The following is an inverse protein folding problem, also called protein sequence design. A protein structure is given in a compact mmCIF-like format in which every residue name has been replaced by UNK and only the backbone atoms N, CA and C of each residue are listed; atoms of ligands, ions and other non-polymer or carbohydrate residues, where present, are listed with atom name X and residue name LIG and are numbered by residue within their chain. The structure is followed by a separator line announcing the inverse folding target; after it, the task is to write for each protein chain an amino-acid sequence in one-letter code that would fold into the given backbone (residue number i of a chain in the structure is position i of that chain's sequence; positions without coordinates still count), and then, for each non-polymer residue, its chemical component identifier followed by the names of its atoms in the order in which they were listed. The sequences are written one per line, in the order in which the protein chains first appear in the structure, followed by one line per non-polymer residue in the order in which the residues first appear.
data_IF_663667776031
#
_entry.id   IF_663667776031
#
_cell.length_a   1.000
_cell.length_b   1.000
_cell.length_c   1.000
_cell.angle_alpha   90.00
_cell.angle_beta   90.00
_cell.angle_gamma   90.00
#
_symmetry.space_group_name_H-M   'P 1'
#
loop_
_entity.id
_entity.type
_entity.pdbx_description
1 polymer ?
#
# COMPACT_ATOMS: atom_id res chain seq x y z
N UNK A 1 -9.84 -14.65 10.67
CA UNK A 1 -8.64 -13.92 10.44
C UNK A 1 -9.06 -12.47 9.59
N UNK A 2 -9.22 -11.16 10.08
CA UNK A 2 -9.26 -10.21 9.48
C UNK A 2 -7.93 -9.37 9.08
N UNK A 3 -7.65 -10.00 7.53
CA UNK A 3 -6.64 -9.26 7.13
C UNK A 3 -6.87 -7.57 7.32
N UNK A 4 -5.81 -6.74 7.81
CA UNK A 4 -5.45 -5.90 7.86
C UNK A 4 -5.13 -5.12 6.44
N UNK A 5 -6.11 -4.11 6.20
CA UNK A 5 -5.91 -3.56 4.71
C UNK A 5 -5.90 -1.85 4.85
N UNK A 6 -4.27 -1.89 4.43
CA UNK A 6 -3.95 0.06 4.05
C UNK A 6 -4.72 0.22 2.16
N UNK A 7 -5.20 1.72 2.73
CA UNK A 7 -5.61 2.23 1.61
C UNK A 7 -4.32 3.14 1.17
N UNK A 8 -4.13 2.03 -0.57
CA UNK A 8 -2.83 2.94 -0.77
C UNK A 8 -3.38 4.08 -2.12
N UNK A 9 -3.20 5.17 -2.62
CA UNK A 9 -3.26 6.01 -3.22
C UNK A 9 -2.58 5.45 -4.23
N UNK A 10 -3.14 5.42 -5.62
CA UNK A 10 -1.98 5.24 -6.95
C UNK A 10 -1.79 6.72 -7.48
N UNK A 11 -0.12 7.15 -7.42
CA UNK A 11 0.40 8.24 -7.67
C UNK A 11 0.08 8.68 -9.01
N UNK A 12 -0.65 7.89 -10.01
CA UNK A 12 -0.57 7.48 -11.58
C UNK A 12 -2.10 8.49 -11.95
N UNK A 13 -2.90 7.89 -10.94
CA UNK A 13 -4.42 8.23 -11.19
C UNK A 13 -5.51 8.38 -10.43
N UNK A 14 -4.42 8.50 -9.34
CA UNK A 14 -5.18 9.58 -8.01
C UNK A 14 -6.55 8.69 -7.21
N UNK A 15 -6.69 7.28 -8.05
CA UNK A 15 -7.84 6.14 -7.27
C UNK A 15 -6.98 5.61 -5.96
N UNK A 16 -7.90 5.71 -5.26
CA UNK A 16 -7.46 4.79 -3.74
C UNK A 16 -7.79 3.49 -4.09
N UNK A 17 -6.53 2.26 -3.41
CA UNK A 17 -6.79 0.90 -3.63
C UNK A 17 -6.95 0.37 -2.26
N UNK A 18 -7.42 -0.52 -1.91
CA UNK A 18 -7.38 -1.23 -0.28
C UNK A 18 -6.58 -2.88 -0.83
N UNK A 19 -4.90 -2.77 -0.05
CA UNK A 19 -4.42 -3.76 -0.29
C UNK A 19 -4.12 -4.58 0.80
N UNK A 20 -4.24 -5.97 1.01
CA UNK A 20 -3.29 -6.46 2.65
C UNK A 20 -1.94 -5.74 2.96
N UNK A 21 -2.26 -5.70 4.27
CA UNK A 21 -0.65 -5.08 4.51
C UNK A 21 0.41 -6.19 4.07
N UNK A 22 0.17 -7.56 4.61
CA UNK A 22 1.05 -8.41 4.07
C UNK A 22 1.74 -8.63 2.93
N UNK A 23 0.92 -7.88 1.40
CA UNK A 23 1.45 -7.84 0.37
C UNK A 23 2.43 -6.56 0.32
N UNK A 24 2.24 -5.15 1.23
CA UNK A 24 2.68 -4.25 1.02
C UNK A 24 3.79 -4.36 1.88
N UNK A 25 4.91 -4.72 1.53
CA UNK A 25 6.87 -5.29 1.75
C UNK A 25 7.58 -3.94 0.61
N UNK A 26 8.60 -4.28 1.38
CA UNK A 26 9.70 -3.04 0.36
C UNK A 26 10.50 -4.01 -1.08
N UNK A 27 9.93 -3.29 -2.33
CA UNK A 27 10.33 -4.51 -3.47
C UNK A 27 8.66 -4.89 -3.75
N UNK A 28 7.52 -4.60 -2.37
CA UNK A 28 6.48 -5.63 -3.46
C UNK A 28 5.79 -4.59 -4.88
N UNK A 29 5.25 -5.56 -5.73
CA UNK A 29 4.51 -5.17 -7.13
C UNK A 29 3.10 -4.50 -7.15
N UNK A 30 2.76 -3.35 -6.52
CA UNK A 30 1.14 -3.20 -6.49
C UNK A 30 0.83 -2.78 -7.77
N UNK A 31 -0.09 -3.47 -8.19
CA UNK A 31 -0.95 -3.42 -9.51
C UNK A 31 -2.22 -2.28 -9.43
N UNK A 32 -1.94 -1.73 -9.97
CA UNK A 32 -3.62 -0.66 -9.28
C UNK A 32 -4.65 -0.84 -10.24
N UNK A 33 -5.73 -1.89 -10.52
CA UNK A 33 -6.52 -1.85 -11.14
C UNK A 33 -7.25 -1.35 -11.82
N UNK A 34 -7.28 0.06 -12.08
CA UNK A 34 -7.84 0.92 -12.50
C UNK A 34 -6.90 1.37 -14.00
N UNK A 35 -5.84 1.68 -13.50
CA UNK A 35 -4.54 2.12 -14.85
C UNK A 35 -4.21 0.79 -15.00
N UNK A 36 -4.41 -0.04 -14.42
CA UNK A 36 -3.32 -1.74 -14.71
C UNK A 36 -1.73 -1.52 -15.00
N UNK A 37 -1.30 -0.39 -13.86
CA UNK A 37 0.00 -0.09 -13.84
C UNK A 37 0.88 -0.62 -12.47
N UNK A 38 2.01 -1.62 -12.60
CA UNK A 38 2.24 -2.10 -11.80
C UNK A 38 3.45 -1.12 -10.91
N UNK A 39 3.29 -0.91 -9.72
CA UNK A 39 4.48 0.07 -8.97
C UNK A 39 5.04 -0.63 -8.42
N UNK A 40 6.73 -0.76 -7.83
CA UNK A 40 7.21 -1.31 -7.20
C UNK A 40 7.39 -0.37 -5.71
N UNK A 41 6.99 -0.54 -4.45
CA UNK A 41 7.34 -0.19 -3.05
C UNK A 41 8.80 -0.31 -2.90
N UNK A 42 9.67 1.37 -2.86
CA UNK A 42 11.05 1.19 -2.89
C UNK A 42 11.05 2.42 -2.09
N UNK A 43 11.96 2.71 -1.27
CA UNK A 43 12.83 4.08 -0.49
C UNK A 43 11.76 4.38 -0.40
N UNK A 44 11.96 6.06 -0.73
CA UNK A 44 10.70 7.04 0.48
C UNK A 44 9.32 6.47 0.07
N UNK A 45 9.09 5.71 -0.94
CA UNK A 45 7.69 5.11 -0.97
C UNK A 45 7.09 4.18 0.18
N UNK A 46 8.20 3.16 0.27
CA UNK A 46 7.90 2.62 1.16
C UNK A 46 7.76 2.52 2.97
N UNK A 47 8.58 4.10 2.92
CA UNK A 47 8.87 4.56 4.22
C UNK A 47 7.72 5.16 4.80
N UNK A 48 6.99 5.60 3.89
CA UNK A 48 5.34 6.26 3.71
C UNK A 48 3.92 5.27 4.25
N UNK A 49 4.59 4.18 3.41
CA UNK A 49 3.54 2.51 3.23
C UNK A 49 3.70 2.49 5.15
N UNK A 50 5.43 2.09 5.54
CA UNK A 50 5.22 1.59 6.88
C UNK A 50 4.87 2.37 8.33
N UNK A 51 4.58 3.88 7.76
CA UNK A 51 3.99 4.51 8.78
C UNK A 51 2.67 4.66 8.81
N UNK A 52 2.11 4.33 7.91
CA UNK A 52 0.67 4.72 7.76
C UNK A 52 0.19 2.40 8.44
N UNK A 53 0.82 1.79 8.25
CA UNK A 53 0.96 0.47 8.73
C UNK A 53 1.10 0.51 10.35
N UNK A 54 1.99 1.18 10.58
CA UNK A 54 2.48 1.84 12.05
C UNK A 54 1.03 1.93 12.90
N UNK A 55 0.64 3.55 12.29
CA UNK A 55 -0.78 4.37 12.71
C UNK A 55 -1.83 3.06 12.54
N UNK A 56 -2.34 1.52 11.69
CA UNK A 56 -3.09 0.92 11.86
C UNK A 56 -2.80 -0.40 12.79
N UNK A 57 -1.48 -0.65 13.18
CA UNK A 57 -1.25 -0.84 14.32
C UNK A 57 -1.29 -0.43 15.96
N UNK A 58 -1.46 0.99 16.27
CA UNK A 58 -1.63 1.40 16.98
C UNK A 58 -2.95 2.16 17.64
N UNK A 59 -4.24 2.11 16.41
CA UNK A 59 -5.36 1.61 16.61
C UNK A 59 -5.98 0.49 16.63
N UNK A 60 -5.35 -0.67 16.87
CA UNK A 60 -6.23 -1.95 16.85
C UNK A 60 -6.14 -2.43 18.59
#
# INVERSE_FOLDING_TARGET
MTEKKLPFTCPICGRKTEHPVIDMVEGANITCPFCKLTLTLHGHMWEDVQREIAKLNEKG
#
